data_IF_722855154451
#
_entry.id   IF_722855154451
#
_cell.length_a   1.000
_cell.length_b   1.000
_cell.length_c   1.000
_cell.angle_alpha   90.00
_cell.angle_beta   90.00
_cell.angle_gamma   90.00
#
_symmetry.space_group_name_H-M   'P 1'
#
loop_
_entity.id
_entity.type
_entity.pdbx_description
1 polymer ?
#
# COMPACT_ATOMS: atom_id res chain seq x y z
N UNK A 1 62.31 17.12 23.26
CA UNK A 1 61.87 16.92 24.59
C UNK A 1 60.42 16.74 24.48
N UNK A 2 59.95 15.95 23.64
CA UNK A 2 59.24 14.74 25.17
C UNK A 2 57.99 15.61 26.00
N UNK A 3 56.83 14.78 26.43
CA UNK A 3 56.02 14.92 27.24
C UNK A 3 55.10 15.72 27.35
N UNK A 4 53.75 16.22 27.24
CA UNK A 4 52.93 14.88 28.01
C UNK A 4 51.47 14.88 27.53
N UNK A 5 51.15 13.77 26.79
CA UNK A 5 50.26 12.77 27.43
C UNK A 5 49.26 13.66 28.44
N UNK A 6 47.53 13.46 27.80
CA UNK A 6 46.78 13.99 28.56
C UNK A 6 45.69 12.82 28.56
N UNK A 7 45.23 12.03 29.14
CA UNK A 7 44.43 10.72 28.77
C UNK A 7 43.24 11.64 28.81
N UNK A 8 42.35 11.22 27.69
CA UNK A 8 40.94 11.38 27.77
C UNK A 8 40.40 10.18 27.73
N UNK A 9 39.79 9.74 29.25
CA UNK A 9 39.03 8.70 29.89
C UNK A 9 37.66 8.82 28.77
N UNK A 10 37.83 7.59 27.71
CA UNK A 10 36.25 6.96 27.44
C UNK A 10 35.17 6.88 28.49
N UNK A 11 34.74 7.77 28.73
CA UNK A 11 33.30 8.52 29.06
C UNK A 11 32.30 6.72 29.23
N UNK A 12 32.38 5.76 29.97
CA UNK A 12 31.10 4.76 29.60
C UNK A 12 29.58 5.77 29.58
N UNK A 13 29.00 5.51 29.35
CA UNK A 13 27.81 5.93 28.91
C UNK A 13 27.15 6.94 28.00
N UNK A 14 27.32 6.66 26.83
CA UNK A 14 26.22 7.97 25.43
C UNK A 14 25.52 7.08 25.72
N UNK A 15 24.14 7.45 25.87
CA UNK A 15 22.79 6.63 25.83
C UNK A 15 23.33 7.21 23.99
N UNK A 16 22.90 5.53 23.69
CA UNK A 16 22.53 5.20 22.10
C UNK A 16 21.20 6.15 21.59
N UNK A 17 21.12 7.09 20.53
CA UNK A 17 20.23 8.07 20.33
C UNK A 17 18.83 7.31 20.17
N UNK A 18 18.61 7.34 20.89
CA UNK A 18 16.88 6.83 21.46
C UNK A 18 16.32 7.33 20.21
N UNK A 19 15.89 6.48 18.93
CA UNK A 19 15.42 6.72 17.61
C UNK A 19 14.79 7.96 17.36
N UNK A 20 14.68 8.86 16.60
CA UNK A 20 14.22 9.95 16.42
C UNK A 20 12.88 9.65 16.51
N UNK A 21 12.07 10.54 16.68
CA UNK A 21 10.86 10.24 16.67
C UNK A 21 10.14 10.20 15.74
N UNK A 22 9.80 8.97 15.29
CA UNK A 22 8.68 8.72 14.11
C UNK A 22 7.50 9.55 13.51
N UNK A 23 8.06 10.02 12.74
CA UNK A 23 7.06 11.43 11.82
C UNK A 23 5.51 10.68 11.89
N UNK A 24 4.92 11.64 12.73
CA UNK A 24 3.51 11.36 12.67
C UNK A 24 2.30 10.87 11.35
N UNK A 25 3.13 11.58 10.21
CA UNK A 25 2.87 10.68 8.73
C UNK A 25 3.19 9.27 9.03
N UNK A 26 4.23 8.76 9.17
CA UNK A 26 4.42 7.73 9.19
C UNK A 26 3.76 6.82 10.05
N UNK A 27 4.07 6.91 11.18
CA UNK A 27 3.07 6.32 12.49
C UNK A 27 1.84 6.03 11.97
N UNK A 28 1.15 7.10 11.28
CA UNK A 28 -0.17 6.83 10.92
C UNK A 28 -0.13 5.98 9.52
N UNK A 29 0.70 5.80 8.78
CA UNK A 29 0.74 4.99 7.66
C UNK A 29 1.10 2.94 8.47
N UNK A 30 1.60 3.26 9.18
CA UNK A 30 2.47 2.07 9.93
C UNK A 30 1.13 1.33 10.52
N UNK A 31 0.24 2.37 11.37
CA UNK A 31 -1.20 1.88 12.35
C UNK A 31 -2.09 1.39 11.20
N UNK A 32 -2.28 2.38 9.79
CA UNK A 32 -3.03 1.60 8.32
C UNK A 32 -3.03 0.25 8.02
N UNK A 33 -1.41 -0.20 7.49
CA UNK A 33 -1.26 -1.05 7.28
C UNK A 33 -1.00 -2.47 8.46
N UNK A 34 -0.88 -1.97 9.47
CA UNK A 34 -0.81 -3.15 11.07
C UNK A 34 -2.73 -3.74 10.46
N UNK A 35 -3.53 -2.36 10.62
CA UNK A 35 -4.51 -2.89 10.45
C UNK A 35 -5.28 -3.90 9.45
N UNK A 36 -4.47 -3.51 8.26
CA UNK A 36 -4.63 -4.02 7.11
C UNK A 36 -3.91 -5.24 7.02
N UNK A 37 -2.95 -5.62 7.45
CA UNK A 37 -2.45 -6.68 7.65
C UNK A 37 -3.35 -7.75 8.35
N UNK A 38 -3.90 -7.62 9.14
CA UNK A 38 -4.77 -8.66 10.04
C UNK A 38 -6.56 -8.36 9.85
N UNK A 39 -6.71 -8.32 8.59
CA UNK A 39 -7.61 -7.92 7.90
C UNK A 39 -8.87 -7.21 8.78
N UNK A 40 -8.28 -6.05 9.67
CA UNK A 40 -9.32 -5.32 10.21
C UNK A 40 -9.79 -4.13 9.62
N UNK A 41 -10.30 -3.91 8.00
CA UNK A 41 -10.71 -2.98 7.33
C UNK A 41 -11.18 -2.23 7.84
N UNK A 42 -12.31 -1.83 8.49
CA UNK A 42 -13.34 -0.94 9.16
C UNK A 42 -12.33 -0.10 10.11
N UNK A 43 -11.60 -0.44 10.91
CA UNK A 43 -10.45 0.14 11.55
C UNK A 43 -9.41 0.79 10.87
N UNK A 44 -8.90 0.37 9.91
CA UNK A 44 -8.05 0.76 8.81
C UNK A 44 -8.56 1.89 8.19
N UNK A 45 -9.92 2.24 7.61
CA UNK A 45 -10.43 3.39 7.02
C UNK A 45 -10.86 3.78 7.81
N UNK A 46 -11.31 3.70 9.24
CA UNK A 46 -11.70 4.40 10.33
C UNK A 46 -10.72 5.75 10.95
N UNK A 47 -9.12 5.15 10.64
CA UNK A 47 -8.25 5.57 11.45
C UNK A 47 -8.10 6.55 10.30
N UNK A 48 -7.26 6.38 9.14
CA UNK A 48 -7.60 7.40 7.91
C UNK A 48 -8.39 8.15 7.58
N UNK A 49 -9.42 8.54 7.46
CA UNK A 49 -10.29 9.32 7.92
C UNK A 49 -10.83 9.95 9.15
N UNK A 50 -10.70 9.60 10.03
CA UNK A 50 -9.94 10.71 11.52
C UNK A 50 -8.85 11.51 11.65
N UNK A 51 -7.43 11.05 10.79
CA UNK A 51 -6.52 11.50 10.67
C UNK A 51 -6.91 12.63 9.90
N UNK A 52 -7.21 12.26 8.35
CA UNK A 52 -7.75 13.44 7.27
C UNK A 52 -8.89 14.38 7.62
N UNK A 53 -9.43 14.29 8.69
CA UNK A 53 -10.46 15.16 9.34
C UNK A 53 -9.95 15.82 10.67
N UNK A 54 -8.88 15.31 11.24
CA UNK A 54 -8.01 16.06 12.30
C UNK A 54 -7.02 17.03 11.74
N UNK A 55 -6.63 16.77 10.41
CA UNK A 55 -5.18 17.35 10.04
C UNK A 55 -6.14 18.04 8.13
N UNK A 56 -7.21 18.74 8.08
CA UNK A 56 -7.58 19.52 6.87
C UNK A 56 -6.89 20.47 6.07
N UNK A 57 -6.31 20.95 7.39
CA UNK A 57 -4.87 22.16 6.64
C UNK A 57 -3.50 20.98 6.15
N UNK A 58 -3.07 20.40 6.52
CA UNK A 58 -1.94 19.53 5.79
C UNK A 58 -2.18 19.88 4.12
N UNK A 59 -0.93 19.38 4.14
CA UNK A 59 -0.15 19.29 2.97
C UNK A 59 -1.27 18.57 1.39
N UNK A 60 -2.09 18.94 0.66
CA UNK A 60 -2.73 18.12 -1.13
C UNK A 60 -2.57 16.76 -0.94
N UNK A 61 -1.04 16.63 -1.24
CA UNK A 61 -0.69 15.16 -1.01
C UNK A 61 -0.68 13.79 0.02
N UNK A 62 -0.70 14.44 0.93
CA UNK A 62 -1.23 13.98 2.14
C UNK A 62 -2.72 13.32 2.03
N UNK A 63 -3.40 14.54 2.34
CA UNK A 63 -4.42 14.05 2.11
C UNK A 63 -5.36 14.05 0.89
N UNK A 64 -4.51 13.49 -0.27
CA UNK A 64 -5.00 12.71 -1.06
C UNK A 64 -4.63 11.28 -0.94
N UNK A 65 -3.42 11.07 -0.42
CA UNK A 65 -3.36 9.81 -0.20
C UNK A 65 -4.01 9.19 1.21
N UNK A 66 -4.31 9.77 2.03
CA UNK A 66 -4.96 9.54 3.16
C UNK A 66 -6.45 9.33 2.24
N UNK A 67 -7.40 9.76 1.28
CA UNK A 67 -8.51 9.48 0.91
C UNK A 67 -8.37 8.32 0.12
N UNK A 68 -7.56 8.03 -0.57
CA UNK A 68 -6.77 6.87 -1.20
C UNK A 68 -6.67 5.72 -0.57
N UNK A 69 -6.31 5.65 0.56
CA UNK A 69 -6.29 4.44 1.41
C UNK A 69 -7.47 4.03 2.40
N UNK A 70 -8.27 5.23 2.34
CA UNK A 70 -9.34 4.93 2.82
C UNK A 70 -10.57 4.31 1.92
N UNK A 71 -10.12 4.13 0.39
CA UNK A 71 -10.60 3.69 -0.93
C UNK A 71 -10.34 2.21 -0.59
N UNK A 72 -8.86 2.27 -0.76
CA UNK A 72 -7.94 0.88 -0.53
C UNK A 72 -8.70 -0.26 0.45
N UNK A 73 -8.45 0.24 1.93
CA UNK A 73 -9.76 -0.41 2.75
C UNK A 73 -10.84 -0.90 2.57
N UNK A 74 -11.59 -0.34 1.35
CA UNK A 74 -13.18 -0.72 1.55
C UNK A 74 -12.98 -1.38 0.18
N UNK A 75 -11.85 -0.65 -0.71
CA UNK A 75 -12.01 -2.41 -1.95
C UNK A 75 -10.77 -3.49 -1.02
N UNK A 76 -10.29 -3.49 -0.11
CA UNK A 76 -9.93 -4.97 0.47
C UNK A 76 -10.63 -5.83 0.98
N UNK A 77 -11.27 -4.63 1.61
CA UNK A 77 -13.00 -5.50 2.40
C UNK A 77 -13.46 -6.30 1.29
N UNK A 78 -14.37 -5.28 0.31
CA UNK A 78 -15.25 -6.13 -0.91
C UNK A 78 -14.04 -7.32 -1.22
N UNK A 79 -12.48 -7.27 -1.49
CA UNK A 79 -11.92 -8.58 -2.26
C UNK A 79 -11.65 -9.52 -1.52
N UNK A 80 -11.57 -9.14 0.10
CA UNK A 80 -11.72 -10.59 0.90
C UNK A 80 -12.50 -10.88 0.68
N UNK A 81 -13.99 -10.56 0.86
CA UNK A 81 -15.18 -11.30 0.96
C UNK A 81 -15.63 -11.61 -0.42
N UNK A 82 -14.82 -11.89 -1.61
CA UNK A 82 -14.95 -12.21 -3.13
C UNK A 82 -16.43 -11.80 -3.00
N UNK A 83 -17.05 -10.66 -2.95
CA UNK A 83 -17.79 -10.07 -3.29
C UNK A 83 -18.65 -9.67 -4.81
N UNK A 84 -17.16 -10.00 -5.60
CA UNK A 84 -17.00 -9.57 -7.16
C UNK A 84 -17.35 -11.01 -7.49
N UNK A 85 -17.25 -12.09 -7.28
CA UNK A 85 -17.49 -13.73 -7.73
C UNK A 85 -19.61 -13.95 -7.80
N UNK A 86 -19.85 -14.38 -8.98
CA UNK A 86 -20.91 -14.87 -9.07
C UNK A 86 -21.93 -13.83 -9.44
N UNK A 87 -21.51 -12.51 -9.69
CA UNK A 87 -22.92 -11.24 -10.52
C UNK A 87 -22.37 -12.03 -11.40
N UNK A 88 -23.94 -12.64 -11.63
CA UNK A 88 -24.50 -13.10 -13.06
C UNK A 88 -25.11 -12.06 -13.80
N UNK A 89 -24.69 -11.97 -15.11
CA UNK A 89 -25.55 -10.72 -16.06
C UNK A 89 -27.04 -11.13 -16.06
N UNK A 90 -27.62 -10.91 -15.00
CA UNK A 90 -29.64 -11.25 -15.92
C UNK A 90 -30.35 -11.58 -14.11
N UNK A 91 -29.36 -12.23 -13.18
CA UNK A 91 -29.88 -11.93 -11.57
C UNK A 91 -29.74 -11.22 -10.75
N UNK A 92 -31.01 -10.29 -10.00
CA UNK A 92 -30.88 -9.30 -9.62
C UNK A 92 -30.12 -9.50 -8.05
N UNK A 93 -28.79 -8.82 -8.41
CA UNK A 93 -27.93 -8.66 -7.30
C UNK A 93 -28.45 -7.45 -6.63
N UNK A 94 -28.92 -7.33 -5.60
CA UNK A 94 -29.38 -6.27 -5.02
C UNK A 94 -28.25 -4.90 -4.16
N UNK A 95 -26.68 -5.92 -4.73
CA UNK A 95 -25.67 -5.01 -4.41
C UNK A 95 -25.04 -4.31 -5.87
N UNK A 96 -25.86 -4.33 -7.48
CA UNK A 96 -25.39 -4.41 -8.87
C UNK A 96 -24.83 -3.00 -9.58
N UNK A 97 -24.82 -1.94 -8.64
CA UNK A 97 -24.72 -0.66 -9.44
C UNK A 97 -24.54 0.36 -9.00
N UNK A 98 -23.10 0.35 -7.91
CA UNK A 98 -22.40 1.65 -8.25
C UNK A 98 -20.80 1.63 -8.11
N UNK A 99 -20.72 0.39 -7.40
CA UNK A 99 -18.77 0.47 -7.03
C UNK A 99 -18.81 -1.17 -7.10
N UNK A 100 -18.34 -1.65 -8.60
CA UNK A 100 -18.00 -2.88 -8.98
C UNK A 100 -16.39 -2.79 -8.01
N UNK A 101 -15.76 -3.92 -7.34
CA UNK A 101 -14.52 -3.65 -7.52
C UNK A 101 -13.24 -2.93 -8.05
N UNK A 102 -13.65 -3.65 -9.36
CA UNK A 102 -12.75 -2.65 -10.57
C UNK A 102 -12.95 -1.59 -10.26
N UNK A 103 -14.03 -0.99 -10.22
CA UNK A 103 -14.24 0.40 -10.52
C UNK A 103 -13.53 0.88 -9.32
N UNK A 104 -13.81 0.72 -8.11
CA UNK A 104 -13.05 1.40 -6.80
C UNK A 104 -11.65 1.44 -7.08
N UNK A 105 -10.70 -0.14 -7.70
CA UNK A 105 -9.35 0.00 -7.60
C UNK A 105 -9.28 0.63 -9.23
N UNK A 106 -10.03 0.94 -10.14
CA UNK A 106 -9.80 1.86 -10.87
C UNK A 106 -9.36 3.15 -10.35
N UNK A 107 -10.77 3.82 -9.48
CA UNK A 107 -10.45 5.01 -9.22
C UNK A 107 -9.40 5.22 -8.64
N UNK A 108 -8.96 4.19 -7.40
CA UNK A 108 -8.15 4.33 -6.27
C UNK A 108 -6.24 4.29 -7.19
N UNK A 109 -6.53 3.23 -8.66
CA UNK A 109 -5.00 3.80 -9.26
C UNK A 109 -5.21 5.13 -9.82
N UNK A 110 -5.69 5.15 -10.51
CA UNK A 110 -5.78 7.06 -10.70
C UNK A 110 -5.74 8.09 -9.82
N UNK A 111 -6.25 8.09 -8.88
CA UNK A 111 -5.21 8.85 -7.43
C UNK A 111 -4.41 8.72 -7.26
N UNK A 112 -3.81 7.39 -7.12
CA UNK A 112 -2.46 7.79 -6.60
C UNK A 112 -1.23 7.68 -7.47
N UNK A 113 -1.79 7.58 -8.86
CA UNK A 113 -0.87 7.78 -9.65
C UNK A 113 -0.64 9.90 -9.91
N UNK A 114 -2.09 10.49 -9.12
CA UNK A 114 -1.86 11.63 -9.47
C UNK A 114 -0.69 12.20 -7.49
N UNK A 115 -0.56 11.10 -7.01
CA UNK A 115 -0.18 11.75 -6.36
C UNK A 115 0.93 11.52 -6.29
N UNK A 116 1.52 10.44 -6.99
CA UNK A 116 3.36 10.12 -7.22
C UNK A 116 3.56 11.35 -8.59
N UNK A 117 2.64 11.79 -9.39
CA UNK A 117 2.75 12.72 -10.31
C UNK A 117 3.12 14.24 -9.24
N UNK A 118 2.54 14.86 -8.42
CA UNK A 118 2.90 15.53 -7.24
C UNK A 118 4.22 15.33 -6.65
N UNK A 119 4.53 14.36 -6.18
CA UNK A 119 5.61 14.16 -5.49
C UNK A 119 6.63 14.32 -6.61
N UNK A 120 7.00 13.85 -7.66
CA UNK A 120 7.54 14.23 -8.57
C UNK A 120 8.08 15.59 -9.40
N UNK A 121 7.11 16.60 -9.15
CA UNK A 121 6.83 17.64 -9.35
C UNK A 121 7.29 18.78 -8.57
N UNK A 122 7.34 18.09 -6.83
CA UNK A 122 7.58 19.08 -5.96
C UNK A 122 9.41 19.04 -5.18
N UNK A 123 10.07 18.98 -6.24
CA UNK A 123 11.75 19.13 -6.38
C UNK A 123 11.90 20.48 -6.07
N UNK A 124 11.91 20.75 -4.50
CA UNK A 124 11.87 22.46 -4.04
C UNK A 124 10.81 22.60 -2.86
N UNK A 125 9.84 21.91 -2.47
CA UNK A 125 9.16 22.15 -1.35
C UNK A 125 9.64 22.06 -0.19
N UNK A 126 8.94 22.80 0.92
CA UNK A 126 9.25 23.26 2.35
C UNK A 126 9.27 21.16 3.16
N UNK A 127 9.10 20.18 2.21
CA UNK A 127 8.81 18.98 3.42
C UNK A 127 9.46 17.84 2.08
N UNK A 128 10.69 17.59 1.35
CA UNK A 128 10.89 16.85 0.27
C UNK A 128 10.93 15.53 1.24
N UNK A 129 11.60 15.18 1.49
CA UNK A 129 11.56 13.81 2.17
C UNK A 129 10.10 13.06 2.51
N UNK A 130 8.81 13.77 2.60
CA UNK A 130 7.67 13.54 3.13
C UNK A 130 7.10 12.87 1.06
N UNK A 131 7.15 14.03 0.57
CA UNK A 131 6.87 14.08 -0.87
C UNK A 131 6.92 13.08 -1.82
N UNK A 132 8.67 12.67 -1.20
CA UNK A 132 9.05 11.44 -1.91
C UNK A 132 8.59 9.83 -1.07
N UNK A 133 8.68 9.62 0.20
CA UNK A 133 7.86 8.70 0.41
C UNK A 133 6.18 8.36 -0.09
N UNK A 134 5.37 9.09 -0.04
CA UNK A 134 4.52 9.56 -0.47
C UNK A 134 4.14 9.14 -1.66
N UNK A 135 5.08 9.53 -3.11
CA UNK A 135 5.29 9.61 -4.28
C UNK A 135 5.41 7.89 -4.71
N UNK A 136 6.55 7.37 -3.32
CA UNK A 136 7.38 6.06 -3.12
C UNK A 136 6.16 4.85 -3.27
N UNK A 137 5.15 5.05 -2.00
CA UNK A 137 4.29 4.42 -1.35
C UNK A 137 3.28 4.53 -2.72
N UNK A 138 2.45 5.40 -2.71
CA UNK A 138 1.55 5.36 -4.08
C UNK A 138 2.13 4.89 -5.26
N UNK A 139 3.14 4.71 -5.59
CA UNK A 139 3.59 4.06 -7.09
C UNK A 139 3.73 2.34 -6.44
N UNK A 140 4.20 2.24 -5.47
CA UNK A 140 3.88 0.60 -5.05
C UNK A 140 2.44 0.25 -4.78
N UNK A 141 1.61 1.19 -4.03
CA UNK A 141 -0.22 0.84 -3.93
C UNK A 141 -0.52 0.36 -5.55
N UNK A 142 0.48 1.13 -6.47
CA UNK A 142 -0.43 1.14 -8.03
C UNK A 142 -0.37 -0.29 -8.24
N UNK A 143 1.07 -0.90 -8.08
CA UNK A 143 1.60 -2.28 -8.62
C UNK A 143 0.39 -3.04 -7.65
N UNK A 144 1.02 -2.97 -5.87
CA UNK A 144 -0.55 -3.87 -5.96
C UNK A 144 -1.78 -4.03 -6.06
N UNK A 145 -2.43 -2.51 -6.53
CA UNK A 145 -4.05 -2.59 -7.20
C UNK A 145 -3.96 -3.41 -8.47
N UNK A 146 -3.25 -2.98 -9.16
CA UNK A 146 -3.01 -3.93 -10.34
C UNK A 146 -3.03 -5.44 -10.15
N UNK A 147 -2.25 -5.87 -9.44
CA UNK A 147 -2.24 -7.78 -9.36
C UNK A 147 -3.00 -7.74 -8.89
N UNK A 148 -3.86 -6.91 -7.57
CA UNK A 148 -4.79 -7.19 -6.92
C UNK A 148 -6.15 -7.58 -7.81
N UNK A 149 -6.44 -6.66 -8.58
CA UNK A 149 -7.05 -6.48 -10.15
C UNK A 149 -6.97 -7.97 -11.19
N UNK A 150 -5.84 -8.57 -11.12
CA UNK A 150 -5.27 -9.51 -12.40
C UNK A 150 -5.50 -10.56 -11.83
N UNK A 151 -5.57 -10.40 -9.85
CA UNK A 151 -6.53 -12.32 -9.30
C UNK A 151 -7.13 -11.93 -9.26
N UNK A 152 -8.15 -11.16 -9.38
CA UNK A 152 -9.72 -11.08 -9.33
C UNK A 152 -10.12 -11.45 -10.55
N UNK A 153 -9.53 -11.20 -11.72
CA UNK A 153 -9.87 -11.86 -13.09
C UNK A 153 -9.68 -13.52 -13.00
N UNK A 154 -8.55 -13.66 -12.43
CA UNK A 154 -8.23 -14.93 -12.36
C UNK A 154 -9.29 -16.04 -11.28
N UNK A 155 -10.01 -14.98 -10.44
CA UNK A 155 -10.46 -15.85 -9.57
C UNK A 155 -12.31 -16.09 -10.36
N UNK A 156 -12.46 -14.80 -11.24
CA UNK A 156 -13.80 -15.03 -12.02
C UNK A 156 -13.41 -16.27 -13.20
N UNK A 157 -12.34 -16.28 -13.18
CA UNK A 157 -11.98 -17.49 -14.41
C UNK A 157 -12.14 -18.57 -14.00
N UNK A 158 -11.46 -18.96 -12.87
CA UNK A 158 -11.83 -20.24 -12.04
C UNK A 158 -13.08 -20.75 -11.52
N UNK A 159 -14.08 -18.89 -10.96
CA UNK A 159 -15.45 -19.58 -10.80
C UNK A 159 -16.40 -20.01 -12.03
N UNK A 160 -15.90 -19.25 -13.47
CA UNK A 160 -16.78 -19.41 -14.21
C UNK A 160 -16.09 -21.74 -15.07
N UNK A 161 -15.31 -21.89 -14.48
CA UNK A 161 -14.64 -23.22 -14.93
C UNK A 161 -15.68 -23.99 -13.86
N UNK A 162 -15.57 -23.46 -12.54
CA UNK A 162 -16.51 -24.46 -12.09
C UNK A 162 -17.64 -25.67 -11.96
N UNK A 163 -18.38 -24.96 -13.70
CA UNK A 163 -19.60 -25.78 -13.74
C UNK A 163 -19.05 -26.37 -14.94
N UNK A 164 -17.95 -26.51 -15.39
CA UNK A 164 -17.25 -27.41 -16.25
C UNK A 164 -16.52 -29.05 -15.52
N UNK A 165 -17.42 -30.23 -16.63
CA UNK A 165 -16.57 -31.47 -16.13
C UNK A 165 -15.36 -31.32 -16.70
N UNK A 166 -14.39 -31.47 -17.00
CA UNK A 166 -13.09 -30.99 -17.08
C UNK A 166 -12.71 -29.24 -16.73
N UNK A 167 -11.39 -29.46 -15.75
CA UNK A 167 -10.29 -28.17 -15.76
C UNK A 167 -9.51 -28.49 -16.43
N UNK A 168 -8.99 -27.43 -16.78
CA UNK A 168 -7.25 -27.72 -17.66
C UNK A 168 -6.50 -26.90 -16.50
N UNK A 169 -5.99 -27.45 -15.35
CA UNK A 169 -5.25 -27.42 -14.14
C UNK A 169 -4.15 -26.21 -14.42
N UNK A 170 -3.80 -26.81 -15.76
CA UNK A 170 -1.88 -26.63 -16.22
C UNK A 170 -2.40 -24.89 -16.58
N UNK A 171 -3.25 -24.64 -17.83
CA UNK A 171 -3.66 -23.34 -18.11
C UNK A 171 -3.95 -22.45 -16.69
N UNK A 172 -4.59 -22.91 -16.01
CA UNK A 172 -4.69 -22.14 -14.80
C UNK A 172 -3.40 -21.68 -13.92
N UNK A 173 -2.44 -22.50 -13.46
CA UNK A 173 -1.34 -22.42 -12.95
C UNK A 173 -0.36 -21.64 -14.05
N UNK A 174 -0.10 -22.02 -15.21
CA UNK A 174 0.97 -21.09 -16.15
C UNK A 174 0.13 -19.32 -15.78
N UNK A 175 -1.34 -19.33 -15.80
CA UNK A 175 -1.46 -17.88 -15.93
C UNK A 175 -1.59 -17.33 -14.64
N UNK A 176 -1.51 -18.29 -13.42
CA UNK A 176 -0.81 -17.62 -12.16
C UNK A 176 0.52 -17.49 -11.93
N UNK A 177 0.95 -17.98 -12.59
CA UNK A 177 2.56 -18.10 -12.90
C UNK A 177 3.02 -16.88 -13.35
N UNK A 178 2.68 -16.45 -14.29
CA UNK A 178 2.40 -15.20 -15.47
C UNK A 178 2.20 -13.98 -14.43
N UNK A 179 0.99 -14.33 -13.91
CA UNK A 179 0.75 -12.83 -12.95
C UNK A 179 1.98 -12.50 -11.78
N UNK A 180 2.23 -14.14 -11.24
CA UNK A 180 3.43 -13.60 -9.76
C UNK A 180 4.73 -13.32 -10.67
N UNK A 181 5.25 -13.55 -11.48
CA UNK A 181 6.49 -13.31 -12.04
C UNK A 181 6.17 -11.60 -12.58
N UNK A 182 5.01 -11.01 -13.28
CA UNK A 182 5.25 -9.82 -13.40
C UNK A 182 5.17 -8.73 -11.85
N UNK A 183 4.64 -9.24 -10.68
CA UNK A 183 4.80 -8.60 -9.49
C UNK A 183 5.68 -8.97 -8.87
N UNK A 184 6.56 -9.72 -8.54
CA UNK A 184 7.54 -10.35 -8.15
C UNK A 184 8.72 -9.74 -8.45
N UNK A 185 9.14 -8.51 -9.42
CA UNK A 185 10.03 -7.87 -9.69
C UNK A 185 10.25 -6.43 -9.51
N UNK A 186 8.90 -5.60 -8.45
CA UNK A 186 8.46 -4.77 -8.27
C UNK A 186 9.64 -4.74 -6.97
N UNK A 187 10.51 -3.91 -7.08
CA UNK A 187 11.56 -4.06 -6.03
C UNK A 187 11.24 -3.84 -4.71
N UNK A 188 11.62 -4.71 -3.71
CA UNK A 188 11.36 -4.02 -2.28
C UNK A 188 11.73 -3.06 -1.81
N UNK A 189 10.90 -2.19 -0.78
CA UNK A 189 11.61 -1.06 -0.14
C UNK A 189 12.79 -1.03 0.12
N UNK A 190 13.43 0.29 -1.14
CA UNK A 190 14.95 0.80 -0.98
C UNK A 190 14.85 1.67 0.05
N UNK A 191 15.47 0.84 0.79
CA UNK A 191 15.80 2.02 2.45
C UNK A 191 15.20 2.29 3.78
N UNK A 192 14.86 1.05 4.40
CA UNK A 192 15.46 1.38 5.92
C UNK A 192 16.70 0.30 5.84
N UNK A 193 17.54 1.33 5.93
CA UNK A 193 19.05 0.67 6.27
C UNK A 193 18.98 -0.59 7.29
N UNK A 194 18.86 -1.43 6.63
CA UNK A 194 20.19 -1.97 8.03
C UNK A 194 21.46 -2.87 6.89
N UNK A 195 22.16 -2.12 7.17
CA UNK A 195 23.37 -2.47 6.85
C UNK A 195 23.56 -3.84 7.57
N UNK A 196 23.39 -5.53 6.26
CA UNK A 196 24.48 -6.81 6.67
C UNK A 196 25.94 -5.63 6.11
N UNK A 197 26.57 -6.10 7.19
CA UNK A 197 28.09 -5.69 6.80
C UNK A 197 28.49 -7.87 6.64
N UNK A 198 29.00 -7.72 5.35
CA UNK A 198 30.19 -9.01 5.16
C UNK A 198 31.08 -8.57 5.60
#
# INVERSE_FOLDING_TARGET
>A
RRRDRRGGGRRMGEPMPMGAPVPVEQAVLETFFSHLGIFSYDKAKDNVEKEREAHKNAGSSWLSLLAGLAHLAAAEKAYHNMTFLGQKLGGQSFFSRKDSIRTIYTSLHNELKKVVATGRNAVGGTAPHLEELLSHLSEQLCFFVQARMEIADFYEKMYSLSTQKYINSEELINVLESILKRYSSSKPVRGIGLREND
#
